data_IF_994235631436
#
_entry.id   IF_994235631436
#
_cell.length_a   1.000
_cell.length_b   1.000
_cell.length_c   1.000
_cell.angle_alpha   90.00
_cell.angle_beta   90.00
_cell.angle_gamma   90.00
#
_symmetry.space_group_name_H-M   'P 1'
#
loop_
_entity.id
_entity.type
_entity.pdbx_description
1 polymer ?
#
# COMPACT_ATOMS: atom_id res chain seq x y z
N UNK A 1 15.90 22.46 10.03
CA UNK A 1 15.37 22.22 9.66
C UNK A 1 16.14 21.04 8.86
N UNK A 2 15.16 19.61 8.42
CA UNK A 2 15.87 18.71 8.16
C UNK A 2 15.86 18.50 6.81
N UNK A 3 16.87 18.89 5.85
CA UNK A 3 17.09 19.19 4.24
C UNK A 3 15.98 17.69 3.82
N UNK A 4 15.16 18.01 3.23
CA UNK A 4 14.08 17.22 2.41
C UNK A 4 14.74 17.58 1.00
N UNK A 5 14.60 16.45 0.27
CA UNK A 5 14.75 15.92 -1.27
C UNK A 5 13.27 15.21 -1.68
N UNK A 6 12.83 16.15 -2.37
CA UNK A 6 11.94 15.54 -3.59
C UNK A 6 12.44 14.08 -4.57
N UNK A 7 11.42 13.28 -4.22
CA UNK A 7 11.69 11.54 -5.09
C UNK A 7 11.35 11.45 -6.14
N UNK A 8 9.76 12.18 -5.98
CA UNK A 8 8.62 11.94 -6.73
C UNK A 8 8.26 13.48 -6.72
N UNK A 9 7.75 13.73 -8.12
CA UNK A 9 6.39 14.93 -7.57
C UNK A 9 5.63 14.31 -8.47
N UNK A 10 4.10 15.28 -8.72
CA UNK A 10 2.57 14.64 -9.02
C UNK A 10 2.57 13.89 -9.90
N UNK A 11 3.57 14.62 -11.32
CA UNK A 11 3.63 14.23 -12.53
C UNK A 11 4.01 12.63 -12.18
N UNK A 12 5.30 12.44 -11.86
CA UNK A 12 6.37 10.90 -11.33
C UNK A 12 5.40 10.07 -11.03
N UNK A 13 4.56 10.68 -9.33
CA UNK A 13 3.81 9.60 -9.18
C UNK A 13 2.73 8.75 -9.84
N UNK A 14 1.89 9.88 -10.86
CA UNK A 14 1.20 9.79 -11.02
C UNK A 14 1.13 8.71 -12.43
N UNK A 15 2.94 8.72 -13.43
CA UNK A 15 3.02 7.72 -13.88
C UNK A 15 3.77 6.50 -13.28
N UNK A 16 4.18 6.36 -11.92
CA UNK A 16 4.00 4.85 -11.44
C UNK A 16 2.79 4.32 -11.14
N UNK A 17 2.16 4.88 -10.48
CA UNK A 17 0.97 4.36 -10.31
C UNK A 17 0.33 3.70 -11.13
N UNK A 18 -0.07 4.76 -12.58
CA UNK A 18 0.00 3.96 -13.92
C UNK A 18 0.26 2.92 -14.11
N UNK A 19 1.77 2.71 -14.26
CA UNK A 19 2.56 1.86 -14.50
C UNK A 19 2.22 0.28 -13.16
N UNK A 20 2.02 0.66 -12.26
CA UNK A 20 1.76 -0.02 -11.44
C UNK A 20 0.22 -0.50 -11.56
N UNK A 21 -0.80 0.13 -11.93
CA UNK A 21 -2.27 -0.93 -12.30
C UNK A 21 -1.74 -1.89 -13.97
N UNK A 22 -1.06 -1.56 -14.49
CA UNK A 22 -1.06 -2.50 -15.96
C UNK A 22 -0.06 -3.53 -15.63
N UNK A 23 1.05 -3.39 -14.27
CA UNK A 23 1.32 -4.43 -13.81
C UNK A 23 0.54 -5.06 -13.31
N UNK A 24 -0.24 -5.06 -12.35
CA UNK A 24 -1.47 -5.38 -11.61
C UNK A 24 -2.31 -6.21 -12.98
N UNK A 25 -2.75 -5.74 -13.46
CA UNK A 25 -3.60 -6.39 -14.84
C UNK A 25 -3.00 -7.15 -15.70
N UNK A 26 -1.46 -7.29 -16.05
CA UNK A 26 -0.68 -8.02 -16.56
C UNK A 26 -0.55 -9.66 -15.88
N UNK A 27 -0.55 -9.26 -14.53
CA UNK A 27 -0.49 -10.64 -13.71
C UNK A 27 -1.85 -11.57 -13.26
N UNK A 28 -2.39 -10.27 -13.46
CA UNK A 28 -3.92 -10.92 -13.33
C UNK A 28 -5.22 -10.98 -14.31
N UNK A 29 -5.08 -12.36 -14.71
CA UNK A 29 -5.72 -11.85 -16.07
C UNK A 29 -7.20 -11.84 -16.00
N UNK A 30 -7.92 -10.79 -16.61
CA UNK A 30 -9.14 -10.53 -17.11
C UNK A 30 -9.70 -9.84 -15.50
N UNK A 31 -8.84 -9.66 -14.29
CA UNK A 31 -9.50 -9.38 -13.35
C UNK A 31 -10.61 -9.85 -12.38
N UNK A 32 -11.08 -10.98 -12.73
CA UNK A 32 -12.34 -10.91 -12.19
C UNK A 32 -12.58 -11.92 -10.32
N UNK A 33 -11.14 -12.12 -10.29
CA UNK A 33 -10.81 -12.70 -8.87
C UNK A 33 -10.04 -11.39 -8.02
N UNK A 34 -9.68 -10.20 -8.55
CA UNK A 34 -8.83 -9.35 -7.76
C UNK A 34 -9.81 -8.66 -6.49
N UNK A 35 -9.32 -8.20 -5.30
CA UNK A 35 -9.65 -7.00 -5.32
C UNK A 35 -8.36 -6.32 -4.64
N UNK A 36 -8.66 -5.19 -4.33
CA UNK A 36 -8.11 -4.13 -3.53
C UNK A 36 -8.02 -3.76 -1.91
N UNK A 37 -6.95 -3.96 -1.00
CA UNK A 37 -7.01 -3.80 0.33
C UNK A 37 -6.09 -2.56 0.81
N UNK A 38 -6.45 -1.43 0.59
CA UNK A 38 -5.77 0.07 1.03
C UNK A 38 -5.63 -0.19 2.80
N UNK A 39 -4.06 -0.14 2.91
CA UNK A 39 -3.24 -0.11 4.43
C UNK A 39 -3.54 1.72 4.90
N UNK A 40 -4.11 1.70 6.00
CA UNK A 40 -4.10 2.43 6.69
C UNK A 40 -2.94 3.07 7.38
N UNK A 41 -2.38 4.35 6.81
CA UNK A 41 -3.65 5.67 6.47
C UNK A 41 -3.05 5.91 4.83
N UNK A 42 -1.71 6.15 4.33
CA UNK A 42 -1.53 6.54 2.98
C UNK A 42 -1.70 4.82 2.00
N UNK A 43 -1.79 3.85 2.23
CA UNK A 43 -2.14 3.26 1.82
C UNK A 43 -3.44 3.17 0.71
N UNK A 44 -4.64 3.73 1.47
CA UNK A 44 -6.32 4.02 1.12
C UNK A 44 -6.03 4.73 0.25
N UNK A 45 -5.86 5.58 -0.24
CA UNK A 45 -5.78 6.69 -1.15
C UNK A 45 -5.26 6.52 -2.19
N UNK A 46 -4.06 5.62 -2.32
CA UNK A 46 -3.71 4.98 -3.73
C UNK A 46 -4.20 3.99 -3.84
N UNK A 47 -4.85 2.51 -2.92
CA UNK A 47 -5.77 1.80 -3.36
C UNK A 47 -7.14 2.54 -4.03
N UNK A 48 -7.55 3.33 -3.52
CA UNK A 48 -8.74 4.38 -4.13
C UNK A 48 -8.21 4.59 -5.97
N UNK A 49 -7.07 5.18 -5.86
CA UNK A 49 -6.48 5.64 -7.35
C UNK A 49 -6.11 4.50 -7.71
N UNK A 50 -5.18 3.28 -7.80
CA UNK A 50 -5.23 2.44 -8.66
C UNK A 50 -6.73 1.16 -8.93
N UNK A 51 -7.83 1.23 -8.11
CA UNK A 51 -8.98 1.15 -8.39
C UNK A 51 -9.35 1.74 -9.38
N UNK A 52 -9.44 3.24 -9.81
CA UNK A 52 -9.67 3.49 -10.77
C UNK A 52 -9.56 3.49 -12.33
N UNK A 53 -7.93 3.17 -12.25
CA UNK A 53 -7.19 3.27 -13.04
C UNK A 53 -7.36 1.27 -13.62
N UNK A 54 -7.72 0.54 -12.59
CA UNK A 54 -7.72 -0.68 -13.09
C UNK A 54 -9.14 -0.67 -13.37
N UNK A 55 -10.37 -0.33 -12.96
CA UNK A 55 -11.62 0.03 -13.75
C UNK A 55 -11.62 0.40 -15.11
N UNK A 56 -10.78 1.10 -15.58
CA UNK A 56 -10.44 1.51 -16.61
C UNK A 56 -9.91 0.66 -17.45
N UNK A 57 -9.01 0.10 -17.12
CA UNK A 57 -8.09 -1.31 -17.82
C UNK A 57 -9.01 -2.20 -18.19
N UNK A 58 -10.11 -2.32 -17.20
CA UNK A 58 -10.51 -3.67 -16.92
C UNK A 58 -12.58 -4.03 -17.43
N UNK A 59 -12.22 -2.52 -17.35
CA UNK A 59 -13.96 -2.49 -17.92
C UNK A 59 -14.94 -2.61 -16.67
N UNK A 60 -14.46 -2.95 -15.68
CA UNK A 60 -15.00 -3.40 -14.50
C UNK A 60 -14.77 -2.98 -13.57
N UNK A 61 -15.60 -2.58 -12.11
CA UNK A 61 -15.24 -1.77 -10.95
C UNK A 61 -14.57 -3.00 -10.23
N UNK A 62 -13.28 -2.69 -9.79
CA UNK A 62 -12.51 -3.66 -8.81
C UNK A 62 -13.49 -3.24 -7.02
N UNK A 63 -13.52 -4.38 -6.45
CA UNK A 63 -13.78 -3.88 -5.08
C UNK A 63 -12.27 -3.65 -4.37
N UNK A 64 -12.85 -2.42 -3.47
CA UNK A 64 -11.28 -1.95 -2.88
C UNK A 64 -12.21 -2.14 -1.42
N UNK A 65 -11.49 -2.18 -0.48
CA UNK A 65 -11.49 -2.17 1.16
C UNK A 65 -10.00 -1.34 1.59
N UNK A 66 -10.74 -1.15 3.42
CA UNK A 66 -9.85 -0.53 3.84
C UNK A 66 -9.12 -1.13 5.39
N UNK A 67 -7.90 -1.47 5.41
CA UNK A 67 -7.69 -2.06 6.62
C UNK A 67 -6.74 -1.21 7.31
N UNK A 68 -7.24 -1.52 8.57
CA UNK A 68 -6.03 -0.72 9.90
C UNK A 68 -5.34 -2.41 10.38
N UNK A 69 -4.24 -1.67 10.53
CA UNK A 69 -3.60 -2.79 11.19
C UNK A 69 -2.86 -2.98 12.97
N UNK A 70 -3.16 -1.57 13.25
CA UNK A 70 -2.89 -1.14 14.33
C UNK A 70 -2.92 -2.17 15.77
N UNK A 71 -3.84 -2.92 15.99
CA UNK A 71 -4.10 -3.65 16.78
C UNK A 71 -3.14 -5.47 16.12
N UNK A 72 -2.60 -5.21 14.94
CA UNK A 72 -2.15 -6.48 14.71
C UNK A 72 -0.17 -6.79 14.65
N UNK A 73 0.07 -5.42 15.10
CA UNK A 73 1.47 -5.25 14.97
C UNK A 73 1.93 -5.43 16.40
N UNK A 74 3.00 -6.19 16.24
CA UNK A 74 4.20 -6.84 16.85
C UNK A 74 4.84 -5.80 17.82
N UNK A 75 4.65 -4.41 17.64
CA UNK A 75 5.47 -3.46 18.34
C UNK A 75 4.50 -2.56 18.96
N UNK A 76 3.51 -3.18 19.46
CA UNK A 76 2.39 -2.42 20.21
C UNK A 76 2.63 -1.76 21.75
N UNK A 77 3.37 -3.02 22.61
CA UNK A 77 4.09 -2.91 23.67
C UNK A 77 5.11 -1.59 23.55
N UNK A 78 5.54 -0.97 22.70
CA UNK A 78 6.54 -0.18 22.72
C UNK A 78 6.25 1.15 22.32
N UNK A 79 4.49 1.22 22.01
CA UNK A 79 3.71 2.78 21.62
C UNK A 79 2.96 3.21 22.54
N UNK A 80 2.96 4.42 22.96
CA UNK A 80 1.35 5.37 23.11
C UNK A 80 0.06 4.52 22.62
N UNK A 81 -0.91 4.30 23.32
CA UNK A 81 -2.14 3.49 22.73
C UNK A 81 -2.24 3.91 21.14
N UNK A 82 -2.53 2.62 20.45
CA UNK A 82 -2.50 2.63 18.92
C UNK A 82 -3.60 3.74 18.61
N UNK A 83 -3.34 4.58 17.37
CA UNK A 83 -4.57 5.73 16.48
C UNK A 83 -5.19 4.50 15.60
N UNK A 84 -6.44 3.90 16.43
CA UNK A 84 -7.28 3.03 15.32
C UNK A 84 -7.93 3.77 14.40
N UNK A 85 -7.86 3.20 13.27
CA UNK A 85 -8.66 3.88 12.26
C UNK A 85 -9.62 2.41 11.81
N UNK A 86 -10.93 3.16 11.21
CA UNK A 86 -12.09 1.83 10.50
C UNK A 86 -11.13 0.95 9.64
N UNK A 87 -11.47 0.03 9.54
CA UNK A 87 -11.37 -1.40 8.46
C UNK A 87 -12.69 -1.67 7.93
N UNK A 88 -12.80 -1.50 7.09
CA UNK A 88 -13.92 -1.77 5.96
C UNK A 88 -13.19 -2.26 4.94
N UNK A 89 -14.18 -3.73 5.05
CA UNK A 89 -13.61 -4.51 3.63
C UNK A 89 -14.92 -5.57 3.54
N UNK A 90 -16.11 -4.59 2.44
CA UNK A 90 -17.17 -4.96 2.49
C UNK A 90 -17.24 -6.33 1.03
N UNK A 91 -16.31 -7.05 1.21
CA UNK A 91 -16.58 -8.28 0.70
C UNK A 91 -15.98 -9.27 1.37
N UNK A 92 -16.07 -11.08 0.78
CA UNK A 92 -15.37 -11.98 1.14
C UNK A 92 -14.08 -12.33 0.74
N UNK A 93 -13.06 -12.12 0.99
CA UNK A 93 -11.56 -12.45 0.36
C UNK A 93 -11.70 -13.87 -0.16
N UNK A 94 -11.85 -15.11 0.80
CA UNK A 94 -12.03 -16.54 0.89
C UNK A 94 -11.69 -16.28 -0.90
N UNK A 95 -11.12 -17.20 -1.69
CA UNK A 95 -10.65 -17.78 -2.83
C UNK A 95 -10.26 -16.33 -3.84
N UNK A 96 -10.23 -15.10 -3.31
CA UNK A 96 -9.96 -13.84 -4.30
C UNK A 96 -8.54 -13.79 -4.24
N UNK A 97 -7.69 -13.02 -5.53
CA UNK A 97 -6.53 -12.99 -5.53
C UNK A 97 -6.70 -10.79 -4.46
N UNK A 98 -6.17 -11.13 -3.23
CA UNK A 98 -6.06 -9.67 -2.65
C UNK A 98 -4.86 -8.81 -2.98
N UNK A 99 -5.10 -7.73 -3.45
CA UNK A 99 -3.65 -6.62 -3.53
C UNK A 99 -3.63 -6.31 -2.52
N UNK A 100 -2.51 -6.10 -1.46
CA UNK A 100 -2.69 -5.32 -0.46
C UNK A 100 -2.05 -3.85 -0.93
N UNK A 101 -2.30 -2.76 -0.51
CA UNK A 101 -2.06 -1.45 -1.22
C UNK A 101 -1.28 -0.60 0.17
N UNK A 102 0.05 -0.32 0.20
CA UNK A 102 1.19 0.62 1.04
C UNK A 102 1.67 1.70 0.50
N UNK A 103 2.20 3.07 0.97
CA UNK A 103 2.71 3.84 0.35
C UNK A 103 4.32 3.59 0.69
N UNK A 104 4.87 2.83 1.46
CA UNK A 104 6.29 2.79 2.13
C UNK A 104 6.24 1.63 2.89
N UNK A 105 7.59 0.69 2.07
CA UNK A 105 7.36 -0.63 2.65
C UNK A 105 9.22 -0.41 3.24
N UNK A 106 8.94 -0.86 4.29
CA UNK A 106 10.47 -0.61 5.58
C UNK A 106 10.94 -2.21 5.45
N UNK A 107 10.20 -2.21 6.83
CA UNK A 107 10.71 -3.53 7.61
C UNK A 107 10.30 -4.68 7.31
N UNK A 108 8.49 -4.55 6.83
CA UNK A 108 8.08 -5.47 6.62
C UNK A 108 6.89 -6.08 7.62
N UNK A 109 7.01 -5.16 8.64
CA UNK A 109 6.13 -5.52 9.57
C UNK A 109 4.34 -5.32 10.05
N UNK A 110 4.50 -4.13 8.87
CA UNK A 110 3.21 -3.60 8.46
C UNK A 110 2.38 -4.39 7.49
N UNK A 111 3.28 -5.19 6.83
CA UNK A 111 2.84 -5.87 5.79
C UNK A 111 2.42 -7.66 6.48
N UNK A 112 3.28 -7.82 7.31
CA UNK A 112 2.76 -8.68 8.42
C UNK A 112 1.82 -8.79 9.21
N UNK A 113 1.29 -7.78 9.40
CA UNK A 113 0.21 -7.51 10.48
C UNK A 113 -1.13 -7.38 9.45
N UNK A 114 -0.96 -6.96 8.41
CA UNK A 114 -1.74 -6.65 7.26
C UNK A 114 -2.63 -8.11 7.22
N UNK A 115 -1.24 -8.92 6.83
CA UNK A 115 -1.70 -10.54 6.32
C UNK A 115 -2.43 -10.96 7.30
N UNK A 116 -2.02 -11.29 8.98
CA UNK A 116 -2.40 -11.43 9.53
C UNK A 116 -3.88 -11.24 9.86
N UNK A 117 -4.19 -9.77 9.72
CA UNK A 117 -5.53 -8.83 9.83
C UNK A 117 -6.45 -9.34 9.04
N UNK A 118 -6.02 -9.86 7.90
CA UNK A 118 -7.02 -10.49 6.36
C UNK A 118 -7.37 -11.84 7.13
N UNK A 119 -6.73 -12.42 8.06
CA UNK A 119 -7.53 -13.85 8.59
C UNK A 119 -8.79 -13.69 9.09
N UNK A 120 -9.04 -12.64 9.79
CA UNK A 120 -10.71 -12.41 9.91
C UNK A 120 -11.82 -12.21 9.51
N UNK A 121 -11.31 -11.71 7.68
CA UNK A 121 -12.04 -11.69 6.65
C UNK A 121 -12.64 -13.01 5.93
N UNK A 122 -11.58 -14.07 5.75
CA UNK A 122 -11.86 -14.78 5.05
C UNK A 122 -10.54 -15.61 4.85
N UNK A 123 -10.58 -16.41 3.78
CA UNK A 123 -9.04 -16.93 3.04
C UNK A 123 -8.58 -16.62 1.92
N UNK A 124 -7.62 -15.72 1.62
CA UNK A 124 -7.36 -15.39 0.18
C UNK A 124 -6.55 -16.64 -0.33
N UNK A 125 -7.15 -16.45 -1.94
CA UNK A 125 -6.26 -17.67 -2.62
C UNK A 125 -4.78 -17.18 -2.86
N UNK A 126 -4.38 -16.12 -2.79
CA UNK A 126 -3.33 -15.68 -3.08
C UNK A 126 -3.15 -13.86 -2.43
N UNK A 127 -1.85 -13.29 -1.77
CA UNK A 127 -1.93 -12.37 -1.63
C UNK A 127 -0.59 -11.23 -2.01
N UNK A 128 -1.06 -10.41 -2.96
CA UNK A 128 0.16 -9.47 -3.41
C UNK A 128 0.41 -7.94 -3.40
N UNK A 129 1.40 -7.88 -3.04
CA UNK A 129 1.92 -6.54 -2.24
C UNK A 129 2.17 -5.24 -3.57
N UNK A 130 1.34 -4.03 -3.50
CA UNK A 130 1.44 -3.12 -4.08
C UNK A 130 2.24 -2.15 -3.26
N UNK A 131 3.29 -1.49 -3.32
CA UNK A 131 3.65 0.05 -2.42
C UNK A 131 4.38 1.28 -3.50
N UNK A 132 3.98 2.59 -2.90
CA UNK A 132 4.59 3.26 -3.99
C UNK A 132 5.90 3.41 -3.57
N UNK A 133 6.80 3.43 -2.96
CA UNK A 133 8.09 3.26 -2.41
C UNK A 133 7.93 2.02 -1.56
N UNK A 134 9.75 1.36 -1.96
CA UNK A 134 10.48 0.41 -1.88
C UNK A 134 11.86 1.03 -0.91
N UNK A 135 11.71 1.58 0.25
CA UNK A 135 12.96 2.19 1.23
C UNK A 135 14.24 1.57 1.48
N UNK A 136 13.61 -0.47 1.32
CA UNK A 136 15.10 -1.18 1.85
C UNK A 136 15.38 -1.66 3.58
N UNK A 137 16.07 -1.70 3.95
CA UNK A 137 16.10 -2.07 5.46
C UNK A 137 14.64 -3.07 6.23
N UNK A 138 14.65 -4.25 5.20
CA UNK A 138 14.20 -5.55 5.51
C UNK A 138 14.65 -6.20 6.81
N UNK A 139 13.72 -6.47 8.27
CA UNK A 139 13.76 -6.94 8.77
C UNK A 139 12.66 -8.43 8.65
N UNK A 140 11.86 -8.99 7.75
CA UNK A 140 11.37 -10.08 7.54
C UNK A 140 11.12 -10.13 6.34
N UNK A 141 10.98 -11.37 5.43
CA UNK A 141 10.99 -11.58 4.26
C UNK A 141 10.03 -11.36 3.60
N UNK A 142 9.67 -10.04 3.80
CA UNK A 142 8.83 -9.36 2.68
C UNK A 142 9.31 -8.84 1.06
N UNK A 143 8.83 -9.17 0.37
CA UNK A 143 8.96 -8.57 -1.15
C UNK A 143 7.69 -7.94 -2.10
N UNK A 144 7.85 -6.87 -2.17
CA UNK A 144 6.58 -6.08 -3.22
C UNK A 144 6.64 -6.65 -4.32
N UNK A 145 5.46 -7.39 -4.71
CA UNK A 145 5.15 -7.40 -6.57
C UNK A 145 5.32 -6.50 -7.36
N UNK A 146 4.75 -5.16 -7.01
CA UNK A 146 4.52 -4.30 -8.25
C UNK A 146 5.21 -2.85 -6.94
N UNK A 147 6.33 -2.25 -7.47
CA UNK A 147 6.91 -0.96 -6.69
C UNK A 147 7.22 -0.13 -7.73
N UNK A 148 6.49 1.55 -7.24
CA UNK A 148 6.43 2.39 -8.10
C UNK A 148 7.90 2.70 -8.14
N UNK A 149 8.56 2.76 -6.44
CA UNK A 149 10.36 3.06 -7.14
C UNK A 149 11.17 2.45 -5.95
N UNK A 150 12.04 2.31 -6.49
CA UNK A 150 13.30 1.55 -4.99
C UNK A 150 14.20 2.76 -5.17
N UNK A 151 13.95 3.00 -3.68
CA UNK A 151 14.49 4.59 -2.99
C UNK A 151 15.63 3.98 -2.52
N UNK A 152 17.05 3.90 -2.23
CA UNK A 152 18.09 3.29 -1.38
C UNK A 152 17.93 4.50 -0.08
N UNK A 153 18.18 3.93 1.18
CA UNK A 153 18.18 5.36 2.19
C UNK A 153 18.62 4.89 3.26
N UNK A 154 19.44 5.57 3.87
CA UNK A 154 19.74 5.25 5.31
C UNK A 154 18.95 5.09 6.35
N UNK A 155 19.28 4.24 7.64
CA UNK A 155 18.10 3.73 8.56
C UNK A 155 17.51 4.88 9.46
N UNK A 156 18.08 6.01 9.72
CA UNK A 156 17.67 7.26 10.42
C UNK A 156 17.00 8.18 9.49
N UNK A 157 17.07 7.51 7.86
CA UNK A 157 16.15 8.98 7.06
C UNK A 157 14.73 8.60 6.95
N UNK A 158 14.29 9.51 6.51
CA UNK A 158 12.03 9.47 6.45
C UNK A 158 11.68 9.92 5.43
N UNK A 159 11.10 8.94 4.79
CA UNK A 159 10.22 9.43 3.38
C UNK A 159 9.09 9.35 3.82
N UNK A 160 8.44 10.29 3.49
CA UNK A 160 7.12 10.88 3.28
C UNK A 160 6.32 10.80 2.26
N UNK A 161 5.58 10.54 1.89
CA UNK A 161 4.50 10.43 1.15
C UNK A 161 3.31 11.87 1.03
N UNK A 162 3.00 12.20 0.94
CA UNK A 162 2.36 13.37 0.93
C UNK A 162 1.57 13.09 -0.16
N UNK A 163 0.14 13.29 -0.65
CA UNK A 163 -1.39 13.12 -0.95
C UNK A 163 -2.00 14.11 -0.88
N UNK A 164 -2.61 14.61 -1.69
CA UNK A 164 -3.73 15.79 -2.26
C UNK A 164 -5.12 15.04 -0.77
N UNK A 165 -5.36 13.88 -0.61
CA UNK A 165 -6.84 13.58 -0.23
C UNK A 165 -6.55 13.48 1.28
N UNK A 166 -5.00 13.55 1.78
CA UNK A 166 -4.60 13.89 3.13
C UNK A 166 -4.45 15.41 3.13
N UNK A 167 -4.40 16.11 2.24
CA UNK A 167 -4.29 17.81 2.96
C UNK A 167 -2.99 18.16 2.17
N UNK A 168 -2.64 17.38 1.19
CA UNK A 168 -0.88 17.40 0.91
C UNK A 168 -0.83 17.98 -0.19
N UNK A 169 0.07 18.60 -1.51
CA UNK A 169 0.15 18.42 -2.76
C UNK A 169 1.05 16.71 -2.75
N UNK A 170 0.75 16.08 -3.84
CA UNK A 170 1.34 15.09 -4.35
C UNK A 170 2.52 14.85 -4.47
N UNK A 171 3.19 14.45 -3.83
CA UNK A 171 4.86 14.28 -3.58
C UNK A 171 5.36 13.07 -2.57
N UNK A 172 6.95 13.08 -2.55
CA UNK A 172 7.22 12.14 -2.20
C UNK A 172 8.53 12.40 -2.22
N UNK A 173 9.13 12.74 -0.62
CA UNK A 173 10.17 13.27 0.19
C UNK A 173 11.18 12.72 0.97
N UNK A 174 12.33 12.72 0.87
CA UNK A 174 13.31 11.96 2.34
C UNK A 174 13.51 13.06 2.95
N UNK A 175 13.71 13.04 3.98
CA UNK A 175 14.07 13.84 5.45
C UNK A 175 15.25 13.10 5.90
N UNK A 176 16.17 13.97 5.84
CA UNK A 176 17.59 13.29 6.51
C UNK A 176 17.63 14.10 7.74
#
# INVERSE_FOLDING_TARGET
MPDATQILNALAMQRALTRIAHEIAERNEAGSEVVLVGIQRGGVPLAQRLCALLTGIWGQTVPTGILDVSMHRDDLDRRVAPNVQPTVIPFDVTGKTVVLVDDVLFSGRTIRAAMDALNDFGRPRRIQLAVLIDRGHRELPIKADFVGKNVPTALADRVRVRLTEMGGADEVVIEK
#
